data_IF_188050500363
#
_entry.id   IF_188050500363
#
_cell.length_a   1.000
_cell.length_b   1.000
_cell.length_c   1.000
_cell.angle_alpha   90.00
_cell.angle_beta   90.00
_cell.angle_gamma   90.00
#
_symmetry.space_group_name_H-M   'P 1'
#
loop_
_entity.id
_entity.type
_entity.pdbx_description
1 polymer ?
#
# COMPACT_ATOMS: atom_id res chain seq x y z
N UNK A 1 -9.56 -10.74 5.29
CA UNK A 1 -8.36 -9.91 5.00
C UNK A 1 -9.14 -8.80 3.86
N UNK A 2 -9.00 -9.94 2.35
CA UNK A 2 -10.22 -9.66 1.13
C UNK A 2 -11.69 -8.78 1.77
N UNK A 3 -12.27 -8.94 2.82
CA UNK A 3 -13.86 -9.09 3.01
C UNK A 3 -12.97 -7.57 4.00
N UNK A 4 -12.71 -7.37 4.84
CA UNK A 4 -12.15 -6.22 5.66
C UNK A 4 -11.84 -5.61 4.57
N UNK A 5 -11.13 -5.34 3.83
CA UNK A 5 -10.59 -4.59 2.58
C UNK A 5 -11.72 -3.98 1.67
N UNK A 6 -12.47 -4.96 1.53
CA UNK A 6 -13.93 -4.61 0.60
C UNK A 6 -14.32 -3.45 1.33
N UNK A 7 -15.07 -3.90 2.69
CA UNK A 7 -16.01 -2.79 3.82
C UNK A 7 -14.95 -1.66 4.28
N UNK A 8 -13.97 -1.79 4.27
CA UNK A 8 -13.08 -0.11 4.31
C UNK A 8 -12.67 0.19 2.93
N UNK A 9 -13.05 -0.13 1.83
CA UNK A 9 -12.67 0.45 0.82
C UNK A 9 -14.51 1.12 0.16
N UNK A 10 -15.59 0.44 0.30
CA UNK A 10 -17.05 1.15 0.73
C UNK A 10 -17.35 1.80 1.46
N UNK A 11 -16.76 1.93 3.07
CA UNK A 11 -17.24 2.68 4.07
C UNK A 11 -16.43 4.44 3.71
N UNK A 12 -15.12 4.45 2.94
CA UNK A 12 -14.52 5.68 2.99
C UNK A 12 -14.82 5.87 1.55
N UNK A 13 -15.01 5.30 0.33
CA UNK A 13 -15.83 5.69 -1.14
C UNK A 13 -16.08 7.62 -1.00
N UNK A 14 -17.02 7.62 -0.09
CA UNK A 14 -17.48 8.92 -0.45
C UNK A 14 -16.37 10.24 0.32
N UNK A 15 -15.21 9.82 1.22
CA UNK A 15 -14.29 10.42 1.84
C UNK A 15 -13.45 10.96 0.55
N UNK A 16 -13.58 12.51 0.19
CA UNK A 16 -13.00 13.19 -1.08
C UNK A 16 -11.48 13.40 -0.56
N UNK A 17 -11.43 13.89 1.22
CA UNK A 17 -9.83 13.81 1.86
C UNK A 17 -9.22 12.64 1.89
N UNK A 18 -9.58 11.21 1.52
CA UNK A 18 -9.05 10.06 1.99
C UNK A 18 -9.04 9.18 0.56
N UNK A 19 -7.76 8.80 0.30
CA UNK A 19 -7.64 7.66 -0.56
C UNK A 19 -7.23 6.01 -0.50
N UNK A 20 -8.11 5.41 -1.04
CA UNK A 20 -7.57 3.67 -0.45
C UNK A 20 -6.78 2.83 -1.24
N UNK A 21 -6.32 2.05 -0.78
CA UNK A 21 -5.86 1.15 -1.34
C UNK A 21 -6.60 0.40 -2.29
N UNK A 22 -5.57 0.57 -4.01
CA UNK A 22 -6.79 0.02 -5.15
C UNK A 22 -5.63 -1.19 -5.79
N UNK A 23 -6.68 -2.70 -5.54
CA UNK A 23 -6.44 -3.55 -6.27
C UNK A 23 -5.82 -3.39 -7.92
N UNK A 24 -4.67 -3.05 -8.61
CA UNK A 24 -4.30 -2.75 -9.94
C UNK A 24 -4.39 -4.06 -10.94
N UNK A 25 -3.94 -5.19 -10.17
CA UNK A 25 -3.86 -6.23 -10.82
C UNK A 25 -5.89 -6.45 -10.97
N UNK A 26 -6.57 -6.41 -10.40
CA UNK A 26 -8.21 -6.63 -10.57
C UNK A 26 -8.73 -5.90 -11.62
N UNK A 27 -8.02 -3.86 -11.65
CA UNK A 27 -8.60 -3.15 -12.65
C UNK A 27 -7.86 -3.06 -13.63
N UNK A 28 -6.92 -3.49 -13.62
CA UNK A 28 -6.68 -3.92 -15.28
C UNK A 28 -6.91 -5.33 -15.54
N UNK A 29 -8.21 -5.88 -15.84
CA UNK A 29 -8.43 -6.44 -16.79
C UNK A 29 -7.21 -7.06 -17.74
N UNK A 30 -6.56 -8.15 -17.96
CA UNK A 30 -6.00 -8.81 -18.81
C UNK A 30 -4.20 -8.07 -18.63
N UNK A 31 -3.14 -9.40 -17.73
CA UNK A 31 -2.11 -8.98 -17.84
C UNK A 31 -0.98 -8.66 -19.01
N UNK A 32 -0.68 -7.49 -18.93
CA UNK A 32 0.26 -6.65 -19.70
C UNK A 32 1.33 -7.60 -19.12
N UNK A 33 2.23 -8.07 -19.79
CA UNK A 33 3.58 -8.76 -19.73
C UNK A 33 4.74 -7.84 -20.28
N UNK A 34 5.23 -6.87 -18.97
CA UNK A 34 6.39 -5.82 -19.80
C UNK A 34 7.46 -7.33 -19.91
N UNK A 35 7.92 -6.87 -21.14
CA UNK A 35 8.04 -7.37 -21.94
C UNK A 35 9.77 -6.07 -22.12
N UNK A 36 10.95 -7.21 -21.39
CA UNK A 36 11.92 -6.68 -21.39
C UNK A 36 12.50 -6.91 -22.88
N UNK A 37 13.22 -6.22 -23.40
CA UNK A 37 13.99 -6.28 -24.75
C UNK A 37 14.78 -7.37 -24.78
N UNK A 38 14.76 -8.47 -26.09
CA UNK A 38 15.99 -9.45 -26.03
C UNK A 38 17.45 -9.03 -25.96
N UNK A 39 18.29 -9.45 -25.01
CA UNK A 39 19.38 -9.17 -25.07
C UNK A 39 20.37 -10.22 -25.95
N UNK A 40 20.92 -9.67 -27.33
CA UNK A 40 21.32 -10.87 -28.24
C UNK A 40 22.64 -10.47 -28.00
N UNK A 41 23.13 -12.17 -27.44
CA UNK A 41 23.97 -12.69 -27.83
C UNK A 41 24.60 -14.03 -26.95
N UNK A 42 24.53 -15.00 -26.99
CA UNK A 42 25.21 -16.54 -26.82
C UNK A 42 24.21 -17.63 -27.45
N UNK A 43 24.87 -18.27 -27.73
CA UNK A 43 24.74 -19.97 -28.51
C UNK A 43 24.64 -20.98 -26.61
N UNK A 44 23.37 -21.78 -27.21
CA UNK A 44 23.36 -22.82 -25.97
C UNK A 44 23.89 -24.25 -26.15
N UNK A 45 24.26 -24.94 -25.03
CA UNK A 45 24.52 -26.35 -25.50
C UNK A 45 23.02 -26.77 -24.77
N UNK A 46 22.97 -27.74 -24.98
CA UNK A 46 21.65 -28.55 -24.95
C UNK A 46 20.89 -28.83 -23.94
N UNK A 47 19.73 -28.06 -23.50
CA UNK A 47 18.45 -29.07 -21.84
C UNK A 47 17.94 -29.88 -22.54
N UNK A 48 17.75 -31.03 -21.81
CA UNK A 48 16.71 -32.14 -21.20
C UNK A 48 15.57 -31.68 -22.10
N UNK A 49 14.72 -32.74 -22.89
CA UNK A 49 13.66 -32.65 -23.22
C UNK A 49 12.84 -32.40 -22.97
N UNK A 50 11.75 -31.42 -23.11
CA UNK A 50 10.53 -30.57 -22.57
C UNK A 50 9.42 -31.40 -22.55
N UNK A 51 9.50 -32.46 -21.25
CA UNK A 51 8.41 -33.20 -20.85
C UNK A 51 7.88 -32.50 -19.72
N UNK A 52 6.45 -31.69 -19.52
CA UNK A 52 6.24 -31.81 -18.13
C UNK A 52 6.95 -30.34 -17.49
N UNK A 53 6.66 -29.24 -17.57
CA UNK A 53 6.75 -27.90 -16.99
C UNK A 53 4.89 -28.28 -16.76
N UNK A 54 5.05 -28.42 -15.63
CA UNK A 54 3.89 -28.51 -14.83
C UNK A 54 3.55 -27.00 -14.37
N UNK A 55 2.98 -26.02 -15.53
CA UNK A 55 2.26 -25.17 -14.94
C UNK A 55 2.02 -25.13 -13.58
N UNK A 56 2.38 -24.00 -12.35
CA UNK A 56 1.89 -24.04 -11.24
C UNK A 56 0.58 -23.33 -11.60
N UNK A 57 -0.58 -24.05 -11.03
CA UNK A 57 -1.50 -24.19 -11.06
C UNK A 57 -2.04 -22.46 -11.35
N UNK A 58 -3.07 -22.28 -12.07
CA UNK A 58 -2.91 -20.86 -12.28
C UNK A 58 -4.04 -20.49 -11.25
N UNK A 59 -2.77 -20.37 -10.12
CA UNK A 59 -3.39 -19.42 -9.15
C UNK A 59 -3.54 -18.13 -8.96
N UNK A 60 -4.77 -17.42 -9.27
CA UNK A 60 -5.34 -16.31 -8.80
C UNK A 60 -4.11 -15.48 -8.00
N UNK A 61 -3.59 -14.11 -8.74
CA UNK A 61 -2.35 -13.80 -7.77
C UNK A 61 -2.64 -12.33 -7.18
N UNK A 62 -3.44 -12.41 -6.26
CA UNK A 62 -4.34 -11.41 -5.82
C UNK A 62 -2.76 -11.17 -4.88
N UNK A 63 -3.11 -9.91 -4.47
CA UNK A 63 -3.02 -8.70 -3.36
C UNK A 63 -2.90 -9.64 -1.70
N UNK A 64 -2.09 -10.09 -0.97
CA UNK A 64 -2.18 -10.68 -0.02
C UNK A 64 -2.59 -9.91 1.08
N UNK A 65 -2.83 -8.25 1.17
CA UNK A 65 -3.32 -7.56 2.22
C UNK A 65 -2.50 -7.64 3.18
N UNK A 66 -1.19 -7.44 3.70
CA UNK A 66 -0.88 -7.13 4.85
C UNK A 66 -0.86 -5.86 5.51
N UNK A 67 -1.06 -4.72 4.83
CA UNK A 67 -1.39 -3.77 5.39
C UNK A 67 -2.07 -2.96 4.41
N UNK A 68 -3.04 -2.20 5.17
CA UNK A 68 -4.08 -1.11 4.57
C UNK A 68 -3.60 0.14 4.75
N UNK A 69 -2.95 0.12 3.92
CA UNK A 69 -2.42 2.22 3.40
C UNK A 69 -3.26 2.69 2.79
N UNK A 70 -3.74 3.89 3.47
CA UNK A 70 -4.73 5.25 2.94
C UNK A 70 -3.50 6.01 2.89
N UNK A 71 -3.85 7.00 1.61
CA UNK A 71 -3.74 8.25 1.52
C UNK A 71 -4.26 9.52 2.38
N UNK A 72 -4.41 9.97 3.08
CA UNK A 72 -4.67 11.34 3.50
C UNK A 72 -4.43 12.51 3.06
N UNK A 73 -5.48 13.56 2.49
CA UNK A 73 -5.32 14.90 2.53
C UNK A 73 -5.53 15.78 3.76
N UNK A 74 -4.28 15.68 4.59
CA UNK A 74 -4.14 16.38 5.65
C UNK A 74 -4.70 17.95 5.82
N UNK A 75 -4.17 18.41 4.89
CA UNK A 75 -4.29 19.59 4.63
C UNK A 75 -5.98 20.29 4.12
N UNK A 76 -6.44 19.43 3.89
CA UNK A 76 -8.47 19.61 4.07
C UNK A 76 -8.93 19.01 5.17
N UNK A 77 -8.45 18.38 5.58
CA UNK A 77 -8.56 18.19 7.23
C UNK A 77 -8.57 19.01 8.11
N UNK A 78 -7.52 19.92 7.77
CA UNK A 78 -7.30 20.86 8.52
C UNK A 78 -6.72 20.47 9.94
N UNK A 79 -5.85 19.02 9.89
CA UNK A 79 -4.92 18.35 10.69
C UNK A 79 -4.18 17.55 10.22
N UNK A 80 -2.84 18.30 11.32
CA UNK A 80 -1.39 17.31 11.11
C UNK A 80 -1.88 16.12 10.97
N UNK A 81 -1.20 14.97 10.83
CA UNK A 81 -1.00 13.43 10.60
C UNK A 81 -0.82 12.85 11.89
N UNK A 82 -0.13 14.01 12.64
CA UNK A 82 0.39 13.43 14.40
C UNK A 82 -1.20 13.98 14.85
N UNK A 83 -2.04 14.67 14.96
CA UNK A 83 -3.16 14.97 15.34
C UNK A 83 -3.82 14.36 15.02
N UNK A 84 -4.06 13.46 14.01
CA UNK A 84 -5.20 12.11 13.25
C UNK A 84 -4.96 11.15 14.02
N UNK A 85 -3.33 11.03 13.87
CA UNK A 85 -2.97 9.11 14.85
C UNK A 85 -3.37 9.18 16.41
N UNK A 86 -2.99 10.85 16.54
CA UNK A 86 -3.19 10.74 18.37
C UNK A 86 -5.10 10.88 18.39
N UNK A 87 -6.17 11.28 17.43
CA UNK A 87 -7.35 11.21 17.42
C UNK A 87 -7.78 9.77 17.27
N UNK A 88 -7.00 9.34 16.13
CA UNK A 88 -7.46 7.78 16.23
C UNK A 88 -7.21 6.72 17.10
N UNK A 89 -5.89 7.28 17.76
CA UNK A 89 -5.35 6.38 18.91
C UNK A 89 -6.07 6.18 20.09
N UNK A 90 -6.46 7.83 20.57
CA UNK A 90 -7.79 8.02 21.51
C UNK A 90 -9.08 7.43 21.16
N UNK A 91 -9.66 7.02 19.92
CA UNK A 91 -10.70 6.08 19.84
C UNK A 91 -10.40 4.56 19.59
N UNK A 92 -9.07 4.51 20.36
CA UNK A 92 -8.55 2.74 20.32
C UNK A 92 -8.25 2.08 19.19
N UNK A 93 -7.84 2.88 18.31
CA UNK A 93 -7.33 3.05 16.94
C UNK A 93 -6.01 3.04 16.82
N UNK A 94 -4.82 1.86 16.60
CA UNK A 94 -3.90 2.13 16.95
C UNK A 94 -3.29 2.15 14.70
N UNK A 95 -2.63 2.90 14.33
CA UNK A 95 -1.76 3.76 13.61
C UNK A 95 -0.33 3.61 12.94
N UNK A 96 0.33 3.32 12.21
CA UNK A 96 0.91 3.61 11.45
C UNK A 96 1.52 4.09 10.02
N UNK A 97 3.16 4.76 10.28
CA UNK A 97 3.62 5.47 8.76
C UNK A 97 4.40 4.90 8.36
N UNK A 98 4.70 4.23 7.15
CA UNK A 98 5.41 3.28 6.58
C UNK A 98 5.63 3.77 4.71
N UNK A 99 6.69 3.75 4.60
CA UNK A 99 8.22 4.16 5.58
C UNK A 99 8.29 5.68 5.30
N UNK A 100 9.56 6.00 5.84
CA UNK A 100 10.28 7.33 5.45
C UNK A 100 10.89 6.97 4.43
N UNK A 101 11.14 7.91 3.07
CA UNK A 101 11.74 7.63 1.96
C UNK A 101 13.23 6.92 2.01
N UNK A 102 13.71 6.04 2.36
CA UNK A 102 14.65 5.38 2.71
C UNK A 102 16.29 6.74 2.78
N UNK A 103 16.04 7.64 1.51
CA UNK A 103 17.13 8.36 1.20
C UNK A 103 17.38 9.18 2.24
N UNK A 104 16.30 9.53 2.72
CA UNK A 104 16.19 10.78 4.09
C UNK A 104 16.52 10.20 5.73
N UNK A 105 17.19 8.77 5.92
CA UNK A 105 17.25 8.13 6.67
C UNK A 105 18.35 9.04 7.77
N UNK A 106 19.06 8.98 8.47
CA UNK A 106 19.92 10.37 8.95
C UNK A 106 21.77 9.03 8.28
N UNK A 107 21.60 7.95 7.96
CA UNK A 107 22.51 7.32 7.63
C UNK A 107 23.18 8.04 6.36
N UNK A 108 22.09 7.35 5.43
CA UNK A 108 21.96 8.29 4.05
C UNK A 108 22.38 9.71 3.93
N UNK A 109 21.50 10.32 4.39
CA UNK A 109 22.01 11.92 4.86
C UNK A 109 23.07 12.58 4.85
N UNK A 110 23.83 12.13 5.69
CA UNK A 110 25.42 11.99 6.03
C UNK A 110 25.98 11.75 5.59
N UNK A 111 25.93 10.42 4.72
CA UNK A 111 26.93 9.46 4.15
C UNK A 111 27.37 10.21 2.52
N UNK A 112 26.04 10.79 1.99
CA UNK A 112 26.10 11.25 0.74
C UNK A 112 24.97 12.10 0.45
N UNK A 113 24.78 13.32 1.69
CA UNK A 113 24.25 14.52 1.43
C UNK A 113 23.06 14.77 0.83
N UNK A 114 21.84 13.23 1.16
CA UNK A 114 20.99 13.93 0.35
C UNK A 114 19.83 14.79 1.31
N UNK A 115 19.04 15.60 0.15
CA UNK A 115 17.89 16.19 0.80
C UNK A 115 16.73 16.11 0.09
N UNK A 116 15.58 16.35 0.88
CA UNK A 116 14.16 16.83 0.50
C UNK A 116 14.03 16.99 -0.90
N UNK A 117 13.31 16.49 -2.14
CA UNK A 117 13.46 17.10 -3.48
C UNK A 117 14.73 15.94 -4.24
N UNK A 118 14.69 15.08 -3.58
CA UNK A 118 15.17 14.04 -4.92
C UNK A 118 14.53 12.81 -4.97
N UNK A 119 13.45 12.31 -4.72
CA UNK A 119 12.28 11.88 -4.71
C UNK A 119 11.18 12.32 -4.61
N UNK A 120 10.42 12.89 -5.38
CA UNK A 120 9.32 13.89 -5.21
C UNK A 120 7.67 12.83 -5.22
N UNK A 121 8.06 12.31 -5.61
CA UNK A 121 6.97 10.47 -5.47
C UNK A 121 6.76 10.02 -4.46
N UNK A 122 7.75 9.41 -4.05
CA UNK A 122 8.28 9.03 -2.47
C UNK A 122 7.76 9.90 -1.70
N UNK A 123 7.98 11.22 -1.69
CA UNK A 123 8.26 12.18 -1.00
C UNK A 123 6.33 12.34 -0.41
N UNK A 124 5.49 12.48 -1.87
CA UNK A 124 4.09 12.97 -2.34
C UNK A 124 3.55 12.02 -1.21
N UNK A 125 3.46 10.63 -1.64
CA UNK A 125 3.05 9.45 -0.98
C UNK A 125 3.44 9.48 0.30
N UNK A 126 4.65 9.39 0.99
CA UNK A 126 4.99 9.60 2.43
C UNK A 126 4.02 10.26 3.34
N UNK A 127 3.62 11.75 2.63
CA UNK A 127 3.59 12.70 3.00
C UNK A 127 1.88 12.42 3.55
N UNK A 128 1.14 11.90 2.90
CA UNK A 128 -0.09 11.30 2.99
C UNK A 128 -0.28 10.18 3.89
N UNK A 129 0.39 9.03 3.44
CA UNK A 129 0.22 7.97 4.20
C UNK A 129 0.10 7.46 5.27
N UNK A 130 -0.65 6.93 5.68
CA UNK A 130 -1.56 6.23 7.42
C UNK A 130 -1.71 4.70 7.03
N UNK A 131 -1.27 3.90 7.65
CA UNK A 131 -1.45 2.68 7.73
C UNK A 131 -2.47 2.50 8.97
N UNK A 132 -4.08 1.37 8.44
CA UNK A 132 -4.90 1.71 9.49
C UNK A 132 -5.21 0.12 9.72
N UNK A 133 -5.39 -0.44 10.81
CA UNK A 133 -5.39 -1.77 11.39
C UNK A 133 -6.30 -2.71 10.26
N UNK A 134 -5.26 -4.12 9.83
CA UNK A 134 -5.27 -4.64 9.22
C UNK A 134 -5.17 -6.60 9.69
N UNK A 135 -5.66 -6.73 10.11
CA UNK A 135 -4.88 -8.02 10.47
C UNK A 135 -6.42 -9.71 10.53
N UNK A 136 -6.05 -10.69 10.28
CA UNK A 136 -7.22 -11.77 9.97
C UNK A 136 -8.34 -12.04 10.82
N UNK A 137 -8.02 -11.62 12.45
CA UNK A 137 -9.38 -11.89 13.44
C UNK A 137 -9.57 -10.69 13.39
N UNK A 138 -9.63 -9.46 12.85
CA UNK A 138 -10.56 -8.67 13.30
C UNK A 138 -11.88 -8.96 13.32
N UNK A 139 -12.53 -8.90 13.83
CA UNK A 139 -14.62 -8.65 14.21
C UNK A 139 -15.33 -7.68 13.33
N UNK A 140 -16.41 -7.93 12.88
CA UNK A 140 -17.07 -7.28 12.61
C UNK A 140 -17.36 -5.93 13.23
N UNK A 141 -17.37 -6.03 14.54
CA UNK A 141 -17.40 -4.59 15.50
C UNK A 141 -16.12 -4.35 15.46
N UNK A 142 -14.55 -4.57 15.63
CA UNK A 142 -13.73 -4.16 15.06
C UNK A 142 -13.39 -3.08 14.00
N UNK A 143 -13.69 -4.00 12.93
CA UNK A 143 -14.11 -3.14 11.78
C UNK A 143 -14.34 -1.93 11.72
N UNK A 144 -16.05 -1.76 12.36
CA UNK A 144 -17.04 -0.68 12.45
C UNK A 144 -16.40 0.20 13.45
N UNK A 145 -15.74 -0.32 14.35
CA UNK A 145 -15.04 0.78 15.03
C UNK A 145 -13.86 1.71 14.63
N UNK A 146 -13.47 0.81 14.12
CA UNK A 146 -11.97 1.66 12.66
C UNK A 146 -12.65 2.71 11.71
N UNK A 147 -13.72 2.33 11.01
CA UNK A 147 -14.63 3.14 9.82
C UNK A 147 -15.14 4.13 10.75
N UNK A 148 -15.59 4.35 12.17
CA UNK A 148 -16.51 4.65 12.54
C UNK A 148 -15.74 5.97 13.51
N UNK A 149 -14.40 5.71 13.57
CA UNK A 149 -13.24 6.72 14.27
C UNK A 149 -12.75 7.50 13.07
N UNK A 150 -12.19 6.48 11.89
CA UNK A 150 -12.10 7.31 10.90
C UNK A 150 -12.57 8.74 10.05
N UNK A 151 -13.96 8.35 10.14
CA UNK A 151 -15.43 9.26 9.67
C UNK A 151 -15.30 10.35 11.06
N UNK A 152 -15.56 10.12 12.01
CA UNK A 152 -14.95 11.28 12.94
C UNK A 152 -14.21 11.71 12.90
N UNK A 153 -13.10 12.01 11.57
CA UNK A 153 -11.61 12.69 11.72
C UNK A 153 -12.20 14.04 11.53
N UNK A 154 -13.40 14.10 10.80
CA UNK A 154 -13.59 15.43 9.52
C UNK A 154 -14.96 15.89 10.27
#
# INVERSE_FOLDING_TARGET
>A
RQEIVARYNEAFEELSWLQTPVDKRRASGVGQQDSLPPDSSTPSPEICSPSAIHNPPSETQGVSWHLYTVQIDFEALGKTRTEVMTALRAQGVGTQVLYIPVYLQPWYRETYGYTVGKCPNAEAYYAKALSLPLYPTMSDEDVESVVKAVKQLF
#
